data_IF_366820729674
#
_entry.id   IF_366820729674
#
_cell.length_a   1.000
_cell.length_b   1.000
_cell.length_c   1.000
_cell.angle_alpha   90.00
_cell.angle_beta   90.00
_cell.angle_gamma   90.00
#
_symmetry.space_group_name_H-M   'P 1'
#
loop_
_entity.id
_entity.type
_entity.pdbx_description
1 polymer ?
#
# COMPACT_ATOMS: atom_id res chain seq x y z
N UNK A 1 6.02 -26.17 -13.41
CA UNK A 1 6.03 -26.95 -12.19
C UNK A 1 6.40 -28.11 -11.85
N UNK A 2 6.54 -28.94 -12.80
CA UNK A 2 7.60 -30.55 -12.54
C UNK A 2 8.52 -30.49 -12.24
N UNK A 3 9.20 -29.20 -12.64
CA UNK A 3 10.70 -29.28 -11.91
C UNK A 3 11.08 -28.59 -10.33
N UNK A 4 10.03 -27.80 -10.04
CA UNK A 4 9.96 -27.38 -8.79
C UNK A 4 8.19 -26.97 -8.14
N UNK A 5 8.25 -27.73 -6.98
CA UNK A 5 6.73 -28.22 -6.45
C UNK A 5 6.06 -26.64 -6.33
N UNK A 6 7.07 -26.32 -5.46
CA UNK A 6 6.27 -24.85 -4.67
C UNK A 6 6.07 -23.75 -5.98
N UNK A 7 6.25 -23.75 -6.48
CA UNK A 7 6.17 -22.85 -7.96
C UNK A 7 4.80 -23.08 -8.44
N UNK A 8 4.31 -24.41 -7.80
CA UNK A 8 2.60 -24.54 -8.70
C UNK A 8 1.87 -24.05 -7.52
N UNK A 9 2.07 -23.24 -6.34
CA UNK A 9 1.25 -23.04 -5.35
C UNK A 9 1.07 -21.46 -5.32
N UNK A 10 1.87 -20.89 -6.79
CA UNK A 10 1.67 -19.24 -6.87
C UNK A 10 0.41 -19.09 -7.28
N UNK A 11 0.04 -19.55 -8.38
CA UNK A 11 -1.15 -19.58 -8.86
C UNK A 11 -2.40 -19.87 -7.45
N UNK A 12 -1.97 -20.25 -6.03
CA UNK A 12 -3.37 -20.24 -4.92
C UNK A 12 -2.48 -19.05 -4.26
N UNK A 13 -2.14 -17.78 -5.00
CA UNK A 13 -1.97 -16.74 -3.80
C UNK A 13 -3.24 -15.80 -4.27
N UNK A 14 -3.64 -15.15 -3.49
CA UNK A 14 -4.67 -14.04 -4.11
C UNK A 14 -4.22 -12.76 -4.01
N UNK A 15 -4.72 -11.86 -5.09
CA UNK A 15 -4.28 -10.51 -5.06
C UNK A 15 -5.79 -9.77 -4.86
N UNK A 16 -5.27 -8.21 -4.44
CA UNK A 16 -6.34 -7.71 -4.12
C UNK A 16 -5.99 -6.21 -4.03
N UNK A 17 -7.04 -5.22 -4.40
CA UNK A 17 -7.23 -3.62 -4.43
C UNK A 17 -6.48 -3.30 -2.94
N UNK A 18 -5.23 -2.60 -2.91
CA UNK A 18 -5.11 -1.81 -2.02
C UNK A 18 -4.11 -0.46 -2.81
N UNK A 19 -4.88 0.35 -2.40
CA UNK A 19 -4.20 1.56 -3.56
C UNK A 19 -4.40 2.58 -2.51
N UNK A 20 -3.48 3.64 -2.52
CA UNK A 20 -3.12 5.16 -2.01
C UNK A 20 -3.97 6.24 -2.39
N UNK A 21 -4.22 6.92 -1.78
CA UNK A 21 -4.09 8.29 -2.24
C UNK A 21 -3.33 9.11 -1.53
N UNK A 22 -2.69 10.30 -1.74
CA UNK A 22 -1.98 11.29 -1.36
C UNK A 22 -2.26 12.30 -1.61
N UNK A 23 -1.75 13.16 -0.13
CA UNK A 23 -2.59 14.69 0.24
C UNK A 23 -1.52 15.63 0.54
N UNK A 24 -1.62 16.49 -0.21
CA UNK A 24 -0.51 17.77 -0.41
C UNK A 24 -0.89 18.62 0.95
N UNK A 25 -0.42 18.87 1.55
CA UNK A 25 -0.76 19.75 2.54
C UNK A 25 0.13 21.33 3.11
N UNK A 26 -1.14 21.88 3.27
CA UNK A 26 -0.17 23.26 3.63
C UNK A 26 0.86 23.63 4.65
N UNK A 27 0.38 22.49 5.78
CA UNK A 27 0.64 22.20 7.28
C UNK A 27 1.02 20.54 6.99
N UNK A 28 2.29 20.65 8.32
CA UNK A 28 2.11 19.31 8.47
C UNK A 28 1.01 18.56 10.08
N UNK A 29 0.00 17.67 9.24
CA UNK A 29 -0.85 16.99 10.41
C UNK A 29 -0.12 15.99 10.91
N UNK A 30 0.15 16.75 12.63
CA UNK A 30 0.90 15.52 12.99
C UNK A 30 -0.52 15.20 14.01
N UNK A 31 -1.14 13.86 13.39
CA UNK A 31 -2.08 12.88 13.73
C UNK A 31 -1.73 11.99 14.66
N UNK A 32 -0.78 11.29 14.60
CA UNK A 32 0.02 10.42 15.84
C UNK A 32 1.49 9.90 15.01
N UNK A 33 2.07 9.54 16.14
CA UNK A 33 3.40 8.66 15.99
C UNK A 33 3.19 7.26 15.17
N UNK A 34 3.58 7.45 13.80
CA UNK A 34 3.45 5.86 12.96
C UNK A 34 2.13 5.97 12.28
N UNK A 35 1.27 4.64 11.72
CA UNK A 35 0.30 4.35 11.42
C UNK A 35 -0.83 4.96 12.22
N UNK A 36 -1.80 5.28 10.96
CA UNK A 36 -3.46 5.41 11.64
C UNK A 36 -4.32 4.25 11.36
N UNK A 37 -5.25 3.36 12.05
CA UNK A 37 -5.82 2.83 11.06
C UNK A 37 -7.40 3.38 12.07
N UNK A 38 -8.28 3.26 11.24
CA UNK A 38 -9.15 3.89 11.08
C UNK A 38 -10.26 2.63 11.02
N UNK A 39 -10.83 2.22 12.11
CA UNK A 39 -10.74 0.75 12.56
C UNK A 39 -12.57 0.76 11.93
N UNK A 40 -13.63 2.02 12.09
CA UNK A 40 -14.98 2.05 11.99
C UNK A 40 -15.36 2.37 10.18
N UNK A 41 -13.86 2.51 9.13
CA UNK A 41 -13.61 2.41 8.07
C UNK A 41 -14.23 1.38 7.41
N UNK A 42 -15.73 1.63 6.95
CA UNK A 42 -15.76 0.04 5.61
C UNK A 42 -14.97 -0.13 4.26
N UNK A 43 -14.11 1.34 4.09
CA UNK A 43 -12.99 1.26 2.86
C UNK A 43 -11.58 0.26 4.03
N UNK A 44 -11.53 0.25 5.25
CA UNK A 44 -10.59 -0.24 5.91
C UNK A 44 -9.68 0.54 5.79
N UNK A 45 -9.80 2.32 5.67
CA UNK A 45 -9.02 3.42 5.82
C UNK A 45 -7.80 2.93 6.30
N UNK A 46 -5.92 2.94 6.34
CA UNK A 46 -5.08 3.95 6.83
C UNK A 46 -4.57 4.50 5.98
N UNK A 47 -3.29 5.42 7.56
CA UNK A 47 -3.18 6.61 6.87
C UNK A 47 -1.50 6.59 8.17
N UNK A 48 -1.13 7.79 7.03
CA UNK A 48 0.71 8.20 8.01
C UNK A 48 0.48 9.43 7.15
N UNK A 49 1.12 10.39 8.36
CA UNK A 49 2.46 11.80 8.37
C UNK A 49 3.33 11.04 7.53
N UNK A 50 3.32 11.56 6.22
CA UNK A 50 5.10 11.12 5.66
C UNK A 50 5.93 12.02 6.35
N UNK A 51 6.23 13.18 7.01
CA UNK A 51 7.34 14.04 7.18
C UNK A 51 7.61 13.96 8.83
N UNK A 52 6.87 12.96 9.19
CA UNK A 52 7.56 12.44 10.77
C UNK A 52 8.54 11.20 10.44
N UNK A 53 8.72 10.62 9.17
CA UNK A 53 10.10 9.90 8.98
C UNK A 53 11.23 10.54 8.03
N UNK A 54 10.50 11.55 7.52
CA UNK A 54 11.76 11.94 6.28
C UNK A 54 12.78 13.45 7.24
N UNK A 55 14.10 13.24 6.37
CA UNK A 55 14.83 14.73 6.62
C UNK A 55 14.32 15.61 6.63
N UNK A 56 14.20 16.66 7.16
CA UNK A 56 13.49 18.30 7.16
C UNK A 56 13.41 18.61 5.79
N UNK A 57 14.24 18.76 4.81
CA UNK A 57 14.17 19.27 3.27
C UNK A 57 13.37 18.22 2.43
N UNK A 58 12.97 17.31 2.68
CA UNK A 58 12.43 16.55 1.17
C UNK A 58 11.28 17.72 0.77
N UNK A 59 10.63 17.87 1.12
CA UNK A 59 9.30 18.86 0.71
C UNK A 59 10.36 20.23 0.04
N UNK A 60 11.43 20.66 0.44
CA UNK A 60 11.96 21.91 0.15
C UNK A 60 12.50 21.14 -1.15
N UNK A 61 13.23 20.16 -0.84
CA UNK A 61 13.94 19.52 -1.78
C UNK A 61 13.12 19.08 -3.21
N UNK A 62 12.27 18.27 -3.19
CA UNK A 62 11.54 18.17 -4.20
C UNK A 62 10.12 18.30 -4.43
N UNK A 63 9.66 19.70 -3.57
CA UNK A 63 8.53 19.80 -3.84
C UNK A 63 9.00 21.18 -4.79
N UNK A 64 7.63 22.24 -4.72
CA UNK A 64 7.39 23.46 -5.71
C UNK A 64 7.37 24.81 -4.19
N UNK A 65 7.55 23.68 -2.98
CA UNK A 65 7.45 24.88 -1.83
C UNK A 65 6.02 25.70 -1.66
N UNK A 66 5.14 24.83 -1.99
CA UNK A 66 3.46 25.01 -1.59
C UNK A 66 3.11 24.30 -0.75
N UNK A 67 3.54 23.01 -0.62
CA UNK A 67 3.07 22.14 0.38
C UNK A 67 4.27 22.00 1.54
N UNK A 68 3.91 21.85 3.20
CA UNK A 68 4.42 21.91 4.10
C UNK A 68 4.58 20.26 4.48
N UNK A 69 3.11 19.11 4.10
CA UNK A 69 2.45 18.14 5.08
C UNK A 69 2.77 16.88 3.51
N UNK A 70 2.39 15.92 3.96
CA UNK A 70 1.84 14.72 3.09
C UNK A 70 1.51 13.50 4.32
N UNK A 71 0.16 13.61 3.73
CA UNK A 71 -0.88 12.39 3.95
C UNK A 71 -1.15 11.70 3.09
N UNK A 72 -0.92 10.60 3.47
CA UNK A 72 -1.06 9.20 3.06
C UNK A 72 -1.83 8.47 3.49
N UNK A 73 -2.62 8.03 2.47
CA UNK A 73 -3.97 7.24 3.00
C UNK A 73 -4.64 5.93 1.99
N UNK A 74 -4.19 4.88 2.17
CA UNK A 74 -4.35 3.62 1.83
C UNK A 74 -6.28 3.44 2.25
N UNK A 75 -6.45 2.51 0.97
CA UNK A 75 -8.17 2.07 0.76
C UNK A 75 -7.95 0.71 0.77
N UNK A 76 -7.74 -0.57 1.77
CA UNK A 76 -7.79 -1.39 1.81
C UNK A 76 -8.50 -2.66 1.45
N UNK A 77 -10.02 -2.10 1.72
CA UNK A 77 -11.28 -2.71 1.06
C UNK A 77 -11.72 -1.73 0.06
N UNK A 78 -12.04 -2.50 -1.22
CA UNK A 78 -12.79 -1.38 -2.55
C UNK A 78 -13.97 -1.93 -2.38
N UNK A 79 -14.73 -3.06 -1.85
CA UNK A 79 -15.53 -3.78 -2.11
C UNK A 79 -17.09 -3.42 -1.44
N UNK A 80 -16.69 -2.89 -0.39
CA UNK A 80 -17.56 -2.70 0.95
C UNK A 80 -18.12 -1.13 0.42
N UNK A 81 -19.25 -0.70 0.56
CA UNK A 81 -19.93 0.32 0.38
C UNK A 81 -19.56 1.58 1.49
N UNK A 82 -19.05 2.58 0.79
CA UNK A 82 -18.59 3.35 1.92
C UNK A 82 -19.32 4.11 2.73
N UNK A 83 -18.73 5.25 3.47
CA UNK A 83 -19.82 5.81 4.58
C UNK A 83 -20.59 7.18 3.89
N UNK A 84 -19.90 7.40 3.13
CA UNK A 84 -20.47 8.60 2.67
C UNK A 84 -20.81 8.73 1.18
N UNK A 85 -20.36 8.11 0.13
CA UNK A 85 -20.69 7.74 -1.28
C UNK A 85 -21.36 6.64 -1.18
N UNK A 86 -21.80 5.63 -0.45
CA UNK A 86 -22.48 4.69 -0.25
C UNK A 86 -22.21 3.74 -1.26
N UNK A 87 -21.60 3.64 -1.69
CA UNK A 87 -21.26 2.67 -3.08
C UNK A 87 -19.32 2.45 -2.98
N UNK A 88 -19.05 1.13 -3.06
CA UNK A 88 -18.07 0.57 -3.06
C UNK A 88 -16.93 1.61 -4.06
N UNK A 89 -16.02 1.66 -3.06
CA UNK A 89 -14.33 2.42 -3.59
C UNK A 89 -14.28 2.20 -5.44
N UNK A 90 -14.52 0.95 -5.51
CA UNK A 90 -14.10 0.39 -7.23
C UNK A 90 -15.42 1.02 -7.49
N UNK A 91 -16.43 1.71 -7.67
CA UNK A 91 -17.00 2.11 -8.20
C UNK A 91 -17.16 3.60 -8.39
N UNK A 92 -17.16 4.50 -7.41
CA UNK A 92 -16.45 5.90 -7.52
C UNK A 92 -15.60 6.34 -8.24
N UNK A 93 -15.72 7.65 -8.63
CA UNK A 93 -14.98 8.71 -9.21
C UNK A 93 -13.99 8.91 -8.36
N UNK A 94 -13.14 9.39 -9.09
CA UNK A 94 -11.81 10.18 -8.51
C UNK A 94 -12.19 11.43 -7.76
N UNK A 95 -13.43 11.92 -7.93
CA UNK A 95 -14.01 13.06 -7.06
C UNK A 95 -14.91 12.34 -5.74
N UNK A 96 -15.12 11.69 -6.29
CA UNK A 96 -16.20 10.90 -5.14
C UNK A 96 -14.96 10.10 -4.19
N UNK A 97 -14.15 9.36 -4.24
CA UNK A 97 -12.87 9.34 -3.57
C UNK A 97 -12.60 10.22 -2.34
N UNK A 98 -11.75 11.23 -3.10
CA UNK A 98 -11.17 12.38 -2.70
C UNK A 98 -12.61 12.69 -1.20
N UNK A 99 -13.72 12.57 -1.85
CA UNK A 99 -14.77 13.33 -1.12
C UNK A 99 -14.80 12.71 0.16
N UNK A 100 -15.18 11.17 0.03
CA UNK A 100 -15.07 10.06 0.86
C UNK A 100 -13.88 9.95 1.87
N UNK A 101 -12.77 10.26 1.43
CA UNK A 101 -11.57 9.93 2.33
C UNK A 101 -11.49 10.79 3.31
N UNK A 102 -11.55 12.39 2.47
CA UNK A 102 -11.59 13.56 3.16
C UNK A 102 -12.78 13.55 4.77
N UNK A 103 -13.75 12.85 4.01
CA UNK A 103 -14.65 13.56 4.96
C UNK A 103 -14.78 12.42 6.04
N UNK A 104 -14.33 10.82 5.84
CA UNK A 104 -13.97 9.70 7.24
C UNK A 104 -12.45 10.71 7.66
N UNK A 105 -11.58 10.96 7.12
CA UNK A 105 -10.09 11.73 7.85
C UNK A 105 -10.38 12.89 8.75
N UNK A 106 -11.39 13.73 8.46
CA UNK A 106 -12.27 14.96 9.19
C UNK A 106 -13.01 14.33 10.29
N UNK A 107 -13.94 13.10 9.97
CA UNK A 107 -14.46 12.81 10.82
C UNK A 107 -13.68 12.32 12.25
N UNK A 108 -12.89 11.38 11.70
CA UNK A 108 -12.03 10.70 12.51
C UNK A 108 -11.19 11.48 13.19
N UNK A 109 -10.42 12.38 13.02
CA UNK A 109 -9.65 13.38 13.52
C UNK A 109 -10.39 13.69 14.56
N UNK A 110 -11.88 14.38 14.40
CA UNK A 110 -12.21 15.50 15.17
C UNK A 110 -12.51 14.32 16.58
N UNK A 111 -13.06 13.64 16.45
CA UNK A 111 -13.52 12.41 17.38
C UNK A 111 -12.02 12.19 18.56
N UNK A 112 -10.40 12.43 17.96
CA UNK A 112 -9.58 11.96 18.70
C UNK A 112 -8.76 13.25 19.34
N UNK A 113 -9.57 14.89 19.37
CA UNK A 113 -9.01 15.72 19.67
C UNK A 113 -7.48 15.98 19.43
N UNK A 114 -7.33 15.72 18.00
CA UNK A 114 -5.85 15.91 17.43
C UNK A 114 -5.98 17.12 16.74
N UNK A 115 -5.50 17.62 15.73
CA UNK A 115 -5.22 18.67 14.52
C UNK A 115 -6.48 17.80 13.29
N UNK A 116 -6.71 19.07 13.19
CA UNK A 116 -8.10 19.25 12.13
C UNK A 116 -7.73 19.45 10.90
N UNK A 117 -7.75 18.20 9.53
CA UNK A 117 -7.57 18.35 8.24
C UNK A 117 -8.86 19.25 7.68
N UNK A 118 -8.83 20.79 7.87
CA UNK A 118 -9.57 21.52 7.06
C UNK A 118 -9.36 21.49 5.30
N UNK A 119 -10.23 21.65 5.13
CA UNK A 119 -10.54 21.72 3.05
C UNK A 119 -9.86 22.86 2.63
N UNK A 120 -9.12 23.67 3.63
CA UNK A 120 -8.29 24.89 3.14
C UNK A 120 -6.43 24.26 3.23
N UNK A 121 -6.40 23.60 3.95
CA UNK A 121 -5.14 22.59 4.13
C UNK A 121 -4.77 21.84 2.90
N UNK A 122 -6.04 21.30 2.27
CA UNK A 122 -5.23 20.76 0.54
C UNK A 122 -4.95 21.65 -0.24
N UNK A 123 -3.31 21.52 -0.34
CA UNK A 123 -3.10 21.72 -1.63
C UNK A 123 -3.11 21.43 -2.81
N UNK A 124 -3.43 20.16 -2.87
CA UNK A 124 -3.43 19.08 -4.14
C UNK A 124 -3.40 18.07 -3.47
N UNK A 125 -3.60 16.56 -4.25
CA UNK A 125 -4.26 15.16 -4.10
C UNK A 125 -3.57 14.28 -4.81
N UNK A 126 -3.31 13.09 -5.00
CA UNK A 126 -2.89 12.38 -5.73
C UNK A 126 -3.46 10.70 -5.73
N UNK A 127 -4.23 10.04 -6.80
CA UNK A 127 -4.47 9.00 -6.70
C UNK A 127 -3.40 7.70 -7.51
N UNK A 128 -3.26 6.95 -6.87
CA UNK A 128 -2.21 5.96 -7.81
C UNK A 128 -2.14 5.91 -9.25
N UNK A 129 -1.53 5.68 -9.92
CA UNK A 129 -1.70 5.83 -11.51
C UNK A 129 -2.06 4.10 -11.68
N UNK A 130 -1.97 3.26 -10.76
CA UNK A 130 -2.60 1.79 -11.07
C UNK A 130 -3.82 1.65 -11.42
N UNK A 131 -4.23 2.39 -10.59
CA UNK A 131 -6.09 2.51 -10.54
C UNK A 131 -6.39 3.57 -11.88
N UNK A 132 -6.82 3.07 -13.18
CA UNK A 132 -7.45 3.27 -14.33
C UNK A 132 -8.91 3.89 -14.40
N UNK A 133 -9.47 4.90 -14.64
CA UNK A 133 -10.67 5.22 -14.62
C UNK A 133 -10.93 5.51 -15.95
N UNK A 134 -11.81 4.24 -16.48
CA UNK A 134 -12.09 4.21 -17.82
C UNK A 134 -13.26 5.08 -18.69
N UNK A 135 -13.32 5.50 -20.15
CA UNK A 135 -14.36 6.20 -20.26
C UNK A 135 -15.85 5.55 -20.49
N UNK A 136 -15.81 4.29 -20.07
CA UNK A 136 -16.86 3.35 -20.07
C UNK A 136 -17.83 3.41 -18.53
N UNK A 137 -16.53 4.36 -17.94
CA UNK A 137 -16.99 4.11 -16.38
C UNK A 137 -16.63 3.13 -15.60
N UNK A 138 -16.10 1.95 -15.86
CA UNK A 138 -15.33 0.68 -15.19
C UNK A 138 -13.98 1.53 -14.95
N UNK A 139 -13.36 0.88 -13.54
CA UNK A 139 -12.34 0.75 -12.53
C UNK A 139 -11.36 -0.04 -12.85
N UNK A 140 -10.42 -0.40 -13.00
CA UNK A 140 -9.11 -0.78 -12.85
C UNK A 140 -7.86 -0.69 -12.19
N UNK A 141 -7.19 -1.48 -11.62
CA UNK A 141 -6.37 -1.52 -11.11
C UNK A 141 -5.54 -2.83 -11.32
N UNK A 142 -4.60 -1.96 -11.65
CA UNK A 142 -3.36 -2.72 -13.17
C UNK A 142 -2.34 -3.08 -11.96
N UNK A 143 -2.11 -3.16 -10.77
CA UNK A 143 -1.03 -3.73 -9.87
C UNK A 143 -1.80 -4.19 -8.76
N UNK A 144 -2.40 -5.05 -8.70
CA UNK A 144 -3.05 -5.72 -7.73
C UNK A 144 -1.93 -6.21 -6.35
N UNK A 145 -2.22 -5.93 -5.10
CA UNK A 145 -1.14 -6.36 -4.00
C UNK A 145 -1.50 -7.87 -3.66
N UNK A 146 -0.33 -8.74 -3.13
CA UNK A 146 -0.57 -9.92 -2.42
C UNK A 146 -1.30 -9.58 -1.14
N UNK A 147 -2.21 -10.28 -1.31
CA UNK A 147 -2.99 -10.19 0.23
C UNK A 147 -2.80 -11.81 0.87
N UNK A 148 -2.58 -11.67 1.98
CA UNK A 148 -1.71 -12.44 3.65
C UNK A 148 -3.90 -13.15 3.82
N UNK A 149 -4.10 -14.34 2.72
CA UNK A 149 -5.12 -15.07 3.40
C UNK A 149 -4.74 -16.16 4.17
N UNK A 150 -5.45 -16.56 5.28
CA UNK A 150 -5.51 -18.08 5.86
C UNK A 150 -4.59 -18.74 5.37
N UNK A 151 -3.08 -19.39 5.75
CA UNK A 151 -2.43 -20.65 5.10
C UNK A 151 -1.57 -20.28 4.05
N UNK A 152 -2.01 -19.03 3.63
CA UNK A 152 -1.23 -17.81 2.33
C UNK A 152 0.09 -18.72 2.47
N UNK A 153 1.36 -17.97 3.24
CA UNK A 153 2.40 -18.05 4.03
C UNK A 153 3.36 -19.38 3.79
N UNK A 154 2.33 -20.39 4.19
CA UNK A 154 2.70 -22.15 3.32
C UNK A 154 2.35 -22.34 2.10
N UNK A 155 1.91 -21.75 1.59
CA UNK A 155 1.83 -21.68 0.13
C UNK A 155 3.54 -20.66 -1.12
N UNK A 156 3.64 -19.59 -0.02
CA UNK A 156 4.66 -18.82 -0.80
C UNK A 156 6.04 -19.71 -0.91
N UNK A 157 6.65 -19.06 -2.12
CA UNK A 157 7.48 -20.35 -2.44
C UNK A 157 8.69 -19.93 -2.05
N UNK A 158 9.96 -20.49 -1.43
CA UNK A 158 11.47 -19.74 -0.66
C UNK A 158 11.81 -19.37 -2.12
N UNK A 159 13.16 -18.05 -1.30
CA UNK A 159 13.87 -17.63 -2.30
C UNK A 159 14.74 -18.58 -3.37
N UNK A 160 15.48 -19.43 -2.86
CA UNK A 160 15.78 -20.88 -3.41
C UNK A 160 14.48 -21.79 -4.41
N UNK A 161 14.98 -22.00 -5.71
CA UNK A 161 13.88 -22.96 -6.23
C UNK A 161 14.72 -24.34 -6.35
N UNK A 162 14.68 -25.21 -6.87
CA UNK A 162 14.84 -26.68 -7.40
C UNK A 162 15.01 -25.99 -8.28
N UNK A 163 14.88 -25.26 -9.34
CA UNK A 163 15.05 -25.04 -10.93
C UNK A 163 17.03 -24.22 -10.38
N UNK A 164 17.91 -25.01 -11.23
CA UNK A 164 19.18 -24.46 -11.44
C UNK A 164 19.33 -22.88 -11.83
N UNK A 165 19.71 -21.99 -11.05
CA UNK A 165 20.45 -20.83 -11.70
C UNK A 165 18.92 -19.92 -11.54
N UNK A 166 18.10 -20.28 -10.81
CA UNK A 166 16.19 -19.81 -10.57
C UNK A 166 16.20 -19.25 -9.29
N UNK A 167 16.48 -18.18 -8.88
CA UNK A 167 16.09 -17.20 -7.61
C UNK A 167 15.03 -16.60 -7.67
N UNK A 168 14.18 -16.32 -6.57
CA UNK A 168 12.99 -15.52 -6.38
C UNK A 168 12.86 -14.29 -5.83
N UNK A 169 12.59 -13.66 -5.74
CA UNK A 169 12.56 -12.35 -4.95
C UNK A 169 11.57 -11.44 -5.21
N UNK A 170 11.14 -10.66 -3.89
CA UNK A 170 9.84 -9.67 -3.91
C UNK A 170 8.80 -10.59 -2.75
N UNK A 171 7.87 -9.18 -2.21
CA UNK A 171 7.06 -9.92 -1.31
C UNK A 171 5.83 -10.84 -1.24
N UNK A 172 5.96 -11.83 -2.57
CA UNK A 172 5.49 -12.94 -2.41
C UNK A 172 5.93 -13.84 -2.19
N UNK A 173 7.36 -14.08 -1.59
CA UNK A 173 8.12 -15.05 -1.57
C UNK A 173 7.75 -15.39 0.16
N UNK A 174 8.55 -16.39 0.92
CA UNK A 174 8.46 -16.74 2.18
C UNK A 174 9.03 -16.03 2.99
N UNK A 175 8.62 -15.03 3.96
CA UNK A 175 9.86 -14.44 4.78
C UNK A 175 9.11 -14.46 6.31
N UNK A 176 9.96 -14.44 6.97
CA UNK A 176 9.50 -14.15 8.64
C UNK A 176 8.90 -12.48 8.48
N UNK A 177 8.82 -11.40 8.08
CA UNK A 177 8.15 -10.18 7.89
C UNK A 177 6.67 -10.53 7.09
N UNK A 178 6.93 -11.61 6.31
CA UNK A 178 4.93 -12.57 5.77
C UNK A 178 4.11 -11.20 5.84
N UNK A 179 4.23 -9.99 5.16
CA UNK A 179 3.60 -8.71 4.94
C UNK A 179 3.85 -8.52 3.60
N UNK A 180 3.49 -7.90 2.70
CA UNK A 180 3.56 -7.32 1.28
C UNK A 180 4.08 -5.89 1.52
N UNK A 181 5.54 -6.02 2.29
CA UNK A 181 6.45 -4.39 1.95
C UNK A 181 7.14 -4.51 1.84
N UNK A 182 8.04 -3.77 1.64
CA UNK A 182 9.27 -3.24 0.91
C UNK A 182 10.59 -4.07 2.23
N UNK A 183 9.77 -4.51 3.21
CA UNK A 183 10.58 -5.33 4.28
C UNK A 183 10.62 -6.52 3.92
N UNK A 184 9.35 -7.06 3.51
CA UNK A 184 9.28 -8.59 3.40
C UNK A 184 10.40 -8.50 2.03
N UNK A 185 10.17 -7.51 0.36
CA UNK A 185 10.64 -7.65 -0.01
C UNK A 185 12.24 -7.70 -0.20
N UNK A 186 12.95 -6.49 0.68
CA UNK A 186 14.27 -6.63 0.71
C UNK A 186 14.78 -8.09 1.72
N UNK A 187 14.08 -8.75 2.28
CA UNK A 187 14.32 -9.92 2.85
C UNK A 187 14.59 -10.83 1.96
N UNK A 188 13.61 -11.21 1.24
CA UNK A 188 13.55 -12.32 0.05
C UNK A 188 14.93 -11.70 -0.74
N UNK A 189 14.78 -10.44 -1.06
CA UNK A 189 16.19 -10.52 -1.92
C UNK A 189 17.41 -10.91 -1.22
N UNK A 190 17.86 -10.35 -0.34
CA UNK A 190 19.08 -10.58 0.55
C UNK A 190 19.03 -12.15 0.63
N UNK A 191 18.24 -13.01 0.68
CA UNK A 191 17.72 -14.90 0.91
C UNK A 191 18.57 -15.14 -0.72
N UNK A 192 17.83 -14.49 -1.52
CA UNK A 192 18.08 -14.88 -3.05
C UNK A 192 19.66 -14.23 -3.72
N UNK A 193 20.35 -13.92 -3.04
CA UNK A 193 21.20 -12.44 -3.20
C UNK A 193 22.65 -14.03 -2.40
N UNK A 194 22.22 -14.29 -1.13
CA UNK A 194 22.73 -15.13 -0.10
C UNK A 194 23.30 -16.56 -0.74
N UNK A 195 21.87 -17.30 -1.47
CA UNK A 195 21.87 -18.09 -2.00
C UNK A 195 22.66 -18.64 -3.43
N UNK A 196 22.68 -17.27 -3.98
CA UNK A 196 23.24 -17.26 -5.88
C UNK A 196 24.74 -17.39 -5.29
N UNK A 197 25.51 -16.84 -3.80
CA UNK A 197 26.39 -16.81 -3.78
C UNK A 197 27.26 -17.83 -3.55
N UNK A 198 26.28 -18.40 -2.18
CA UNK A 198 26.68 -19.94 -2.06
C UNK A 198 27.09 -21.15 -2.78
N UNK A 199 26.16 -20.90 -4.07
CA UNK A 199 26.45 -21.75 -4.89
C UNK A 199 27.86 -21.60 -5.86
N UNK A 200 28.13 -20.28 -5.52
CA UNK A 200 29.10 -19.93 -6.44
C UNK A 200 30.61 -19.96 -5.81
N UNK A 201 30.93 -20.68 -4.53
CA UNK A 201 31.71 -20.67 -3.92
C UNK A 201 31.90 -22.50 -3.52
N UNK A 202 31.15 -23.24 -4.04
CA UNK A 202 30.70 -24.57 -4.44
C UNK A 202 31.09 -25.23 -5.22
N UNK A 203 31.46 -24.46 -6.63
CA UNK A 203 31.91 -25.06 -7.98
C UNK A 203 33.71 -24.62 -7.93
#
# INVERSE_FOLDING_TARGET
>A
AAADPQLAHLSSLSGGWMTGLQFFLRRDLRLAPGHLIFADSPWALTGISQPQFWTPDVLKTFGNGTAAGVLSVCISDWTQPGLFVRKPARECTREDMLQAVCAQLQSHVAASGQDRLEDRDLVDWYLSDSVEHRPDGTVVNHEPLLINTAGSWWRRPEACSRIENLFLASDYVRTHTDIATMEGANEAARRAAEARLSESFAT
#
